data_IF_953773297431
#
_entry.id   IF_953773297431
#
_cell.length_a   1.000
_cell.length_b   1.000
_cell.length_c   1.000
_cell.angle_alpha   90.00
_cell.angle_beta   90.00
_cell.angle_gamma   90.00
#
_symmetry.space_group_name_H-M   'P 1'
#
loop_
_entity.id
_entity.type
_entity.pdbx_description
1 polymer ?
#
# COMPACT_ATOMS: atom_id res chain seq x y z
N UNK A 1 -128.91 -19.86 9.20
CA UNK A 1 -127.97 -20.74 9.41
C UNK A 1 -126.89 -20.78 8.38
N UNK A 2 -125.50 -20.73 9.41
CA UNK A 2 -124.18 -20.30 8.80
C UNK A 2 -123.54 -20.94 8.01
N UNK A 3 -121.98 -21.18 7.93
CA UNK A 3 -121.43 -20.69 8.90
C UNK A 3 -120.04 -20.17 7.95
N UNK A 4 -118.82 -19.81 8.98
CA UNK A 4 -117.28 -20.24 8.96
C UNK A 4 -116.12 -18.65 8.55
N UNK A 5 -115.38 -19.02 9.20
CA UNK A 5 -114.02 -18.72 9.16
C UNK A 5 -113.43 -17.30 8.54
N UNK A 6 -113.24 -17.32 10.21
CA UNK A 6 -111.82 -15.76 10.03
C UNK A 6 -110.25 -16.63 9.99
N UNK A 7 -109.51 -16.11 8.54
CA UNK A 7 -108.24 -16.52 8.48
C UNK A 7 -107.05 -15.55 9.30
N UNK A 8 -105.73 -16.29 9.57
CA UNK A 8 -105.25 -15.54 10.13
C UNK A 8 -104.35 -14.21 9.60
N UNK A 9 -103.98 -13.12 10.19
CA UNK A 9 -102.73 -12.04 10.03
C UNK A 9 -101.78 -12.30 9.85
N UNK A 10 -101.43 -12.20 8.52
CA UNK A 10 -99.86 -12.46 8.33
C UNK A 10 -99.45 -11.31 8.23
N UNK A 11 -98.52 -10.83 9.20
CA UNK A 11 -97.08 -9.55 9.19
C UNK A 11 -96.81 -9.45 7.48
N UNK A 12 -96.35 -7.97 7.19
CA UNK A 12 -96.32 -7.78 6.10
C UNK A 12 -94.68 -8.01 6.30
N UNK A 13 -94.05 -9.10 5.43
CA UNK A 13 -92.80 -9.53 4.60
C UNK A 13 -92.41 -8.06 4.03
N UNK A 14 -91.31 -7.71 4.99
CA UNK A 14 -90.40 -6.28 3.81
C UNK A 14 -90.06 -6.64 3.11
N UNK A 15 -90.81 -5.90 1.94
CA UNK A 15 -90.46 -5.65 0.83
C UNK A 15 -89.30 -4.51 0.52
N UNK A 16 -88.12 -4.97 0.09
CA UNK A 16 -87.31 -4.40 0.25
C UNK A 16 -87.29 -2.95 -1.07
N UNK A 17 -86.92 -2.20 -0.94
CA UNK A 17 -87.29 -0.56 -1.45
C UNK A 17 -86.42 -0.59 -2.65
N UNK A 18 -86.70 -0.63 -3.95
CA UNK A 18 -85.67 -0.40 -4.94
C UNK A 18 -84.51 0.72 -4.79
N UNK A 19 -84.91 1.41 -4.19
CA UNK A 19 -83.35 2.65 -3.15
C UNK A 19 -82.62 1.94 -2.57
N UNK A 20 -83.60 0.21 -1.93
CA UNK A 20 -81.78 -0.04 -1.13
C UNK A 20 -80.45 -0.45 -1.88
N UNK A 21 -81.38 -1.30 -2.89
CA UNK A 21 -80.68 -1.99 -3.87
C UNK A 21 -79.83 -1.03 -4.28
N UNK A 22 -80.15 -0.03 -5.09
CA UNK A 22 -79.41 1.05 -5.61
C UNK A 22 -78.47 1.67 -4.99
N UNK A 23 -78.38 2.49 -3.59
CA UNK A 23 -78.08 2.36 -2.71
C UNK A 23 -76.64 1.71 -2.82
N UNK A 24 -76.84 0.41 -2.10
CA UNK A 24 -75.97 -1.24 -1.98
C UNK A 24 -74.91 -1.22 -3.36
N UNK A 25 -75.43 -0.82 -4.37
CA UNK A 25 -74.64 -1.01 -5.68
C UNK A 25 -73.38 0.16 -5.43
N UNK A 26 -74.13 1.61 -5.69
CA UNK A 26 -73.59 2.36 -5.95
C UNK A 26 -72.17 3.10 -4.42
N UNK A 27 -72.44 2.28 -3.13
CA UNK A 27 -71.56 2.12 -2.26
C UNK A 27 -70.43 1.31 -2.79
N UNK A 28 -71.00 -0.32 -3.37
CA UNK A 28 -69.86 -1.17 -3.49
C UNK A 28 -69.33 -0.63 -5.01
N UNK A 29 -69.39 -0.03 -5.84
CA UNK A 29 -68.72 0.62 -7.05
C UNK A 29 -68.11 1.72 -6.81
N UNK A 30 -68.44 2.60 -5.54
CA UNK A 30 -67.46 3.60 -4.93
C UNK A 30 -66.02 2.94 -4.17
N UNK A 31 -66.87 1.89 -3.30
CA UNK A 31 -65.88 1.22 -2.81
C UNK A 31 -65.11 0.44 -3.79
N UNK A 32 -65.05 -0.02 -4.59
CA UNK A 32 -64.12 -0.51 -5.90
C UNK A 32 -63.29 0.38 -6.48
N UNK A 33 -64.07 1.73 -6.55
CA UNK A 33 -63.14 2.75 -7.50
C UNK A 33 -62.08 3.25 -5.84
N UNK A 34 -62.02 3.60 -5.22
CA UNK A 34 -61.11 3.98 -4.26
C UNK A 34 -60.15 2.70 -3.90
N UNK A 35 -60.20 1.28 -4.13
CA UNK A 35 -59.23 0.24 -4.15
C UNK A 35 -58.75 0.37 -5.23
N UNK A 36 -59.00 0.62 -6.53
CA UNK A 36 -58.59 0.31 -7.84
C UNK A 36 -57.80 1.63 -7.92
N UNK A 37 -58.08 3.00 -7.66
CA UNK A 37 -57.58 4.29 -7.46
C UNK A 37 -55.79 4.18 -6.55
N UNK A 38 -55.93 3.48 -5.13
CA UNK A 38 -55.44 3.58 -4.19
C UNK A 38 -54.24 2.21 -4.59
N UNK A 39 -54.31 0.86 -5.33
CA UNK A 39 -53.56 0.22 -6.30
C UNK A 39 -52.80 0.77 -7.60
N UNK A 40 -53.76 1.77 -8.41
CA UNK A 40 -52.72 2.59 -9.89
C UNK A 40 -51.75 3.65 -8.82
N UNK A 41 -51.99 3.92 -7.71
CA UNK A 41 -50.96 5.24 -7.07
C UNK A 41 -50.27 3.75 -6.97
N UNK A 42 -50.28 2.94 -6.08
CA UNK A 42 -49.34 1.95 -5.38
C UNK A 42 -48.16 1.62 -6.86
N UNK A 43 -49.05 1.52 -7.37
CA UNK A 43 -48.43 1.01 -8.89
C UNK A 43 -47.57 1.92 -9.58
N UNK A 44 -47.83 2.92 -9.39
CA UNK A 44 -46.85 3.83 -10.15
C UNK A 44 -45.72 4.34 -8.95
N UNK A 45 -46.13 4.36 -7.57
CA UNK A 45 -45.08 4.83 -7.18
C UNK A 45 -44.03 3.60 -7.08
N UNK A 46 -43.78 2.12 -7.16
CA UNK A 46 -43.15 0.82 -7.25
C UNK A 46 -42.57 1.15 -8.88
N UNK A 47 -43.47 1.67 -9.70
CA UNK A 47 -42.84 1.67 -11.21
C UNK A 47 -41.92 3.34 -10.90
N UNK A 48 -41.41 4.47 -10.59
CA UNK A 48 -41.12 5.21 -9.90
C UNK A 48 -39.76 5.03 -9.45
N UNK A 49 -39.95 3.72 -8.11
CA UNK A 49 -39.01 3.05 -7.59
C UNK A 49 -37.53 2.60 -8.23
N UNK A 50 -38.58 1.82 -8.94
CA UNK A 50 -37.87 0.70 -9.91
C UNK A 50 -37.17 1.14 -10.96
N UNK A 51 -37.52 2.75 -11.62
CA UNK A 51 -36.63 3.42 -12.80
C UNK A 51 -35.38 4.27 -11.85
N UNK A 52 -35.83 4.66 -10.45
CA UNK A 52 -34.28 5.14 -9.77
C UNK A 52 -33.59 4.04 -9.14
N UNK A 53 -34.00 3.08 -8.94
CA UNK A 53 -33.00 2.00 -8.61
C UNK A 53 -32.35 1.47 -9.98
N UNK A 54 -32.50 1.35 -10.80
CA UNK A 54 -32.41 0.82 -12.64
C UNK A 54 -31.31 2.24 -12.84
N UNK A 55 -31.70 3.42 -12.87
CA UNK A 55 -30.38 4.52 -12.77
C UNK A 55 -29.17 4.40 -11.82
N UNK A 56 -29.81 3.89 -10.85
CA UNK A 56 -28.73 3.92 -9.48
C UNK A 56 -27.65 2.71 -10.01
N UNK A 57 -28.15 1.75 -10.47
CA UNK A 57 -27.67 0.39 -10.89
C UNK A 57 -26.52 0.92 -11.68
N UNK A 58 -27.55 1.33 -12.82
CA UNK A 58 -26.54 1.96 -13.89
C UNK A 58 -25.45 2.29 -13.48
N UNK A 59 -25.52 3.44 -12.70
CA UNK A 59 -24.88 4.63 -12.38
C UNK A 59 -23.34 3.36 -11.97
N UNK A 60 -23.45 2.76 -10.76
CA UNK A 60 -22.72 1.83 -9.63
C UNK A 60 -21.69 0.78 -11.25
N UNK A 61 -22.88 0.56 -12.00
CA UNK A 61 -21.85 -0.46 -12.98
C UNK A 61 -21.06 0.49 -13.52
N UNK A 62 -21.44 1.89 -14.15
CA UNK A 62 -20.01 2.57 -15.41
C UNK A 62 -19.12 2.73 -14.11
N UNK A 63 -19.12 3.15 -12.94
CA UNK A 63 -18.42 3.19 -11.47
C UNK A 63 -17.54 2.08 -11.24
N UNK A 64 -18.27 1.08 -11.07
CA UNK A 64 -17.10 -0.41 -11.03
C UNK A 64 -16.32 -0.58 -12.21
N UNK A 65 -16.73 -0.36 -13.52
CA UNK A 65 -16.33 -0.28 -14.37
C UNK A 65 -14.66 0.30 -14.78
N UNK A 66 -15.39 1.44 -14.39
CA UNK A 66 -13.99 2.87 -14.27
C UNK A 66 -13.27 2.39 -13.14
N UNK A 67 -13.64 1.95 -11.82
CA UNK A 67 -12.62 1.50 -11.10
C UNK A 67 -11.61 0.47 -11.44
N UNK A 68 -12.63 -0.98 -12.11
CA UNK A 68 -12.06 -1.77 -12.80
C UNK A 68 -10.36 -1.13 -13.89
N UNK A 69 -10.67 -0.73 -14.49
CA UNK A 69 -9.54 0.05 -15.64
C UNK A 69 -8.48 0.78 -14.93
N UNK A 70 -8.92 1.19 -13.58
CA UNK A 70 -7.79 1.61 -12.77
C UNK A 70 -7.31 1.17 -11.90
N UNK A 71 -7.81 0.15 -11.75
CA UNK A 71 -7.05 -1.47 -11.17
C UNK A 71 -5.92 -2.21 -11.35
N UNK A 72 -6.16 -2.15 -13.04
CA UNK A 72 -5.46 -2.75 -14.08
C UNK A 72 -4.38 -2.19 -14.53
N UNK A 73 -4.20 -0.39 -14.90
CA UNK A 73 -3.74 0.31 -14.99
C UNK A 73 -2.74 0.64 -13.74
N UNK A 74 -3.10 0.34 -12.60
CA UNK A 74 -2.03 0.47 -10.98
C UNK A 74 -1.50 -0.39 -11.68
N UNK A 75 -1.92 -1.74 -11.69
CA UNK A 75 -1.55 -3.00 -11.57
C UNK A 75 0.01 -3.46 -12.70
N UNK A 76 -0.17 -2.85 -13.89
CA UNK A 76 0.52 -2.96 -15.19
C UNK A 76 2.07 -1.79 -14.43
N UNK A 77 1.68 -0.89 -13.62
CA UNK A 77 2.62 0.56 -13.25
C UNK A 77 3.19 0.19 -12.21
N UNK A 78 2.98 -0.75 -11.22
CA UNK A 78 3.67 -1.19 -10.21
C UNK A 78 4.32 -2.64 -10.35
N UNK A 79 3.73 -3.74 -11.56
CA UNK A 79 4.65 -4.68 -11.88
C UNK A 79 6.22 -3.84 -12.36
N UNK A 80 5.63 -2.94 -13.74
CA UNK A 80 6.90 -2.01 -14.24
C UNK A 80 8.01 -1.26 -12.84
N UNK A 81 7.04 -0.92 -12.39
CA UNK A 81 8.26 -0.30 -10.94
C UNK A 81 8.87 -0.88 -10.32
N UNK A 82 8.34 -2.42 -10.11
CA UNK A 82 9.30 -3.33 -9.16
C UNK A 82 10.21 -3.98 -10.29
N UNK A 83 10.11 -3.92 -11.21
CA UNK A 83 11.29 -4.75 -12.22
C UNK A 83 12.23 -3.60 -12.25
N UNK A 84 12.06 -2.20 -12.70
CA UNK A 84 13.10 -0.79 -12.30
C UNK A 84 13.82 -0.69 -10.97
N UNK A 85 12.84 -1.19 -10.23
CA UNK A 85 12.96 -1.33 -8.44
C UNK A 85 14.42 -2.09 -8.78
N UNK A 86 13.98 -3.51 -9.13
CA UNK A 86 15.14 -4.81 -8.99
C UNK A 86 16.39 -4.77 -9.95
N UNK A 87 16.17 -3.99 -11.15
CA UNK A 87 17.50 -4.11 -11.90
C UNK A 87 18.34 -2.86 -11.15
N UNK A 88 17.74 -1.85 -10.34
CA UNK A 88 18.55 -0.56 -9.69
C UNK A 88 19.30 -1.49 -8.42
N UNK A 89 18.57 -2.39 -8.01
CA UNK A 89 19.41 -2.70 -7.02
C UNK A 89 20.01 -3.80 -7.48
N UNK A 90 20.25 -4.31 -8.31
CA UNK A 90 21.25 -5.40 -8.95
C UNK A 90 22.57 -4.48 -9.55
N UNK A 91 22.43 -3.38 -10.45
CA UNK A 91 23.27 -2.35 -10.71
C UNK A 91 23.52 -1.93 -9.25
N UNK A 92 23.82 -1.52 -8.92
CA UNK A 92 23.81 -0.62 -6.86
C UNK A 92 25.13 -1.77 -6.27
N UNK A 93 23.89 -3.05 -6.41
CA UNK A 93 24.88 -4.13 -5.82
C UNK A 93 26.17 -4.78 -6.59
N UNK A 94 26.39 -4.78 -7.85
CA UNK A 94 27.51 -4.49 -8.62
C UNK A 94 28.52 -3.65 -8.72
N UNK A 95 27.49 -1.99 -8.38
CA UNK A 95 28.77 -1.45 -8.07
C UNK A 95 29.75 -1.36 -6.77
N UNK A 96 28.62 -1.46 -6.07
CA UNK A 96 29.64 -1.75 -4.51
C UNK A 96 30.26 -3.01 -4.59
N UNK A 97 29.98 -4.17 -5.22
CA UNK A 97 31.08 -5.02 -4.84
C UNK A 97 32.37 -4.71 -5.99
N UNK A 98 32.57 -3.60 -7.05
CA UNK A 98 33.32 -3.24 -7.80
C UNK A 98 34.12 -2.57 -6.68
N UNK A 99 33.56 -1.42 -6.26
CA UNK A 99 34.41 -0.54 -5.40
C UNK A 99 35.16 -1.33 -4.15
N UNK A 100 34.44 -2.16 -3.42
CA UNK A 100 34.62 -2.72 -2.50
C UNK A 100 36.51 -3.29 -2.82
N UNK A 101 35.81 -4.19 -4.16
CA UNK A 101 37.60 -4.63 -4.96
C UNK A 101 38.56 -4.05 -5.33
N UNK A 102 38.25 -2.50 -5.93
CA UNK A 102 38.58 -1.50 -5.92
C UNK A 102 39.70 -0.88 -4.87
N UNK A 103 39.16 -0.45 -3.68
CA UNK A 103 39.12 -0.48 -2.97
C UNK A 103 40.36 -1.47 -2.14
N UNK A 104 39.89 -2.63 -2.26
CA UNK A 104 40.76 -3.77 -1.46
C UNK A 104 42.51 -4.04 -2.15
N UNK A 105 42.14 -3.72 -3.83
CA UNK A 105 43.15 -3.55 -4.49
C UNK A 105 44.04 -2.66 -4.28
N UNK A 106 43.71 -1.51 -4.37
CA UNK A 106 44.29 -0.14 -4.03
C UNK A 106 45.14 -0.43 -2.48
N UNK A 107 44.43 -0.56 -1.52
CA UNK A 107 45.24 -1.29 -0.27
C UNK A 107 46.04 -2.37 -0.14
N UNK A 108 45.91 -3.07 -0.57
CA UNK A 108 46.93 -4.40 -0.99
C UNK A 108 47.57 -4.18 -0.51
N UNK A 109 48.89 -3.42 -0.74
CA UNK A 109 50.12 -3.20 -0.64
C UNK A 109 50.68 -2.05 0.46
N UNK A 110 49.47 -1.49 0.98
CA UNK A 110 49.43 -0.92 2.31
C UNK A 110 49.72 -1.71 3.26
N UNK A 111 50.41 -1.13 4.49
CA UNK A 111 51.08 -1.96 5.93
C UNK A 111 50.30 -0.78 6.85
N UNK A 112 49.44 -1.06 7.40
CA UNK A 112 48.95 -0.29 8.75
C UNK A 112 50.02 -0.83 10.57
N UNK A 113 51.16 0.27 10.85
CA UNK A 113 51.97 0.11 11.93
C UNK A 113 50.66 0.80 13.58
N UNK A 114 50.62 -0.20 14.12
CA UNK A 114 49.68 0.76 15.42
C UNK A 114 50.63 0.37 16.79
N UNK A 115 50.18 1.63 17.44
CA UNK A 115 50.71 2.31 18.49
C UNK A 115 52.41 2.40 18.60
N UNK A 116 52.54 2.69 17.73
CA UNK A 116 53.92 3.87 17.61
C UNK A 116 53.60 5.30 18.16
N UNK A 117 54.23 6.01 18.99
CA UNK A 117 53.93 6.96 19.81
C UNK A 117 53.76 7.93 18.79
N UNK A 118 53.40 9.04 18.93
CA UNK A 118 53.54 10.25 18.21
C UNK A 118 54.42 10.93 18.66
N UNK A 119 55.40 11.26 17.37
CA UNK A 119 56.88 12.24 17.33
C UNK A 119 57.88 11.29 17.94
N UNK A 120 58.13 10.15 17.57
CA UNK A 120 59.27 8.71 18.52
C UNK A 120 59.63 8.77 16.54
N UNK A 121 59.06 9.22 15.50
CA UNK A 121 59.56 9.12 14.21
C UNK A 121 60.55 10.20 13.78
N UNK A 122 60.84 11.16 14.31
CA UNK A 122 61.59 12.04 14.06
C UNK A 122 61.29 13.01 13.03
N UNK A 123 61.90 13.61 11.71
CA UNK A 123 61.59 13.82 10.21
C UNK A 123 61.52 13.18 9.60
N UNK A 124 62.60 12.19 9.67
CA UNK A 124 61.95 11.26 8.39
C UNK A 124 61.16 10.03 8.42
N UNK A 125 59.94 9.80 8.73
CA UNK A 125 59.33 8.90 9.21
C UNK A 125 59.67 7.32 8.04
N UNK A 126 59.80 7.69 6.97
CA UNK A 126 60.34 6.40 6.20
C UNK A 126 61.46 5.52 6.78
N UNK A 127 62.69 6.51 6.82
CA UNK A 127 63.77 6.04 7.71
C UNK A 127 63.30 5.44 9.28
N UNK A 128 62.79 5.92 9.82
CA UNK A 128 62.10 5.15 11.08
C UNK A 128 61.68 3.76 11.02
N UNK A 129 60.61 3.82 10.04
CA UNK A 129 59.67 2.74 9.33
C UNK A 129 60.62 1.51 8.84
N UNK A 130 61.94 1.90 8.44
CA UNK A 130 62.55 1.00 7.74
C UNK A 130 63.48 0.44 8.85
N UNK A 131 63.73 1.18 9.60
CA UNK A 131 64.73 0.75 10.82
C UNK A 131 64.49 -0.16 11.62
N UNK A 132 62.89 0.16 12.17
CA UNK A 132 61.67 -0.37 12.52
C UNK A 132 61.64 -1.94 12.22
N UNK A 133 61.33 -2.21 10.91
CA UNK A 133 61.75 -3.35 10.16
C UNK A 133 62.69 -3.87 10.32
N UNK A 134 63.81 -3.73 10.08
CA UNK A 134 64.87 -4.09 10.10
C UNK A 134 65.22 -4.82 11.71
N UNK A 135 64.51 -4.42 12.60
CA UNK A 135 64.49 -4.78 14.01
C UNK A 135 64.13 -6.31 14.17
N UNK A 136 62.82 -6.45 13.57
CA UNK A 136 62.09 -7.67 13.31
C UNK A 136 62.37 -8.93 12.77
N UNK A 137 62.79 -9.48 12.97
CA UNK A 137 62.99 -11.67 12.95
C UNK A 137 62.32 -11.23 11.63
N UNK A 138 60.81 -11.59 11.43
CA UNK A 138 60.11 -11.61 10.66
C UNK A 138 60.70 -10.94 8.91
N UNK A 139 61.41 -9.81 9.41
CA UNK A 139 61.71 -9.38 8.34
C UNK A 139 63.21 -9.37 7.56
N UNK A 140 63.86 -10.24 8.21
CA UNK A 140 65.39 -10.62 8.03
C UNK A 140 65.95 -10.44 6.53
N UNK A 141 66.81 -9.82 5.88
CA UNK A 141 66.74 -9.96 4.37
C UNK A 141 65.76 -9.07 3.41
N UNK A 142 65.08 -8.90 3.85
CA UNK A 142 63.98 -8.12 2.71
C UNK A 142 63.90 -6.96 2.73
N UNK A 143 64.90 -6.23 4.15
CA UNK A 143 64.23 -4.99 4.38
C UNK A 143 64.77 -3.87 3.70
N UNK A 144 65.95 -4.25 2.66
CA UNK A 144 66.95 -3.54 1.70
C UNK A 144 65.96 -3.03 0.51
N UNK A 145 65.21 -4.23 0.16
CA UNK A 145 64.72 -4.67 -1.03
C UNK A 145 63.18 -3.57 -0.37
N UNK A 146 62.56 -3.65 0.38
CA UNK A 146 61.72 -2.93 0.79
C UNK A 146 61.40 -1.30 0.77
N UNK A 147 62.75 -1.10 1.36
CA UNK A 147 62.92 0.62 1.83
C UNK A 147 63.05 1.67 0.30
N UNK A 148 63.45 0.59 -0.64
CA UNK A 148 63.43 1.04 -2.18
C UNK A 148 62.26 1.37 -2.68
N UNK A 149 61.25 0.22 -2.49
CA UNK A 149 59.98 -0.17 -3.49
C UNK A 149 58.79 0.72 -2.59
N UNK A 150 58.92 1.08 -1.20
CA UNK A 150 58.11 2.31 -0.49
C UNK A 150 57.84 3.43 -1.24
N UNK A 151 56.82 3.79 -2.01
CA UNK A 151 55.80 4.93 -2.39
C UNK A 151 55.76 5.39 -1.31
N UNK A 152 54.77 5.61 -0.22
CA UNK A 152 54.27 6.56 0.23
C UNK A 152 54.12 6.43 1.76
N UNK A 153 54.87 7.01 2.88
CA UNK A 153 54.85 6.61 4.06
C UNK A 153 54.45 7.88 5.03
N UNK A 154 53.02 7.85 5.72
CA UNK A 154 52.62 8.82 6.77
C UNK A 154 51.45 8.56 7.72
N UNK A 155 51.40 9.10 8.29
CA UNK A 155 50.66 8.90 9.62
C UNK A 155 49.08 9.29 9.00
N UNK A 156 47.78 8.29 9.91
CA UNK A 156 46.94 8.95 9.22
C UNK A 156 46.53 10.13 9.01
N UNK A 157 45.71 11.18 8.48
CA UNK A 157 45.48 12.22 8.74
C UNK A 157 44.03 12.76 8.90
N UNK A 158 44.20 12.26 9.95
CA UNK A 158 43.53 13.00 11.27
C UNK A 158 44.32 13.81 12.12
N UNK A 159 43.95 14.84 12.80
CA UNK A 159 44.21 15.57 13.79
C UNK A 159 45.16 14.79 14.88
N UNK A 160 46.36 15.20 15.41
CA UNK A 160 47.30 15.00 16.10
C UNK A 160 46.24 14.44 17.09
N UNK A 161 46.23 13.69 17.91
CA UNK A 161 45.42 12.94 19.63
C UNK A 161 46.56 13.61 20.50
N UNK A 162 45.59 13.99 21.35
CA UNK A 162 46.09 14.68 22.88
C UNK A 162 46.84 13.49 23.45
N UNK A 163 48.15 13.51 24.38
CA UNK A 163 49.25 12.89 24.92
C UNK A 163 48.96 11.41 25.70
N UNK A 164 47.37 11.86 26.07
CA UNK A 164 46.91 9.96 26.48
C UNK A 164 45.47 9.31 25.93
N UNK A 165 46.02 9.67 24.66
CA UNK A 165 44.54 8.96 23.84
C UNK A 165 45.95 7.93 22.67
N UNK A 166 45.18 6.96 22.20
CA UNK A 166 46.03 6.01 21.28
C UNK A 166 46.38 6.80 20.23
N UNK A 167 47.37 6.83 19.63
CA UNK A 167 48.61 7.49 18.72
C UNK A 167 47.64 7.20 17.24
N UNK A 168 48.33 7.81 16.32
CA UNK A 168 47.69 7.60 14.82
C UNK A 168 48.55 5.92 14.67
N UNK A 169 47.77 5.21 13.41
CA UNK A 169 48.54 4.75 12.54
C UNK A 169 49.75 5.38 11.93
N UNK A 170 50.53 4.65 11.22
CA UNK A 170 51.44 5.02 10.43
C UNK A 170 50.89 3.81 9.13
#
# INVERSE_FOLDING_TARGET
MPPRTRPRDRAPTRVGTPESEAAETTARESGGNWERASLETNQKGIQEVCETLANKMDLLTQRTQALEKQVDQLNEAVEKHTREIDELKAKSKKGTERLESLENNARRNNIKLMNVPEGSEGEDIKAFVVDLLKQSEAWQGSVEVLSRDIQRVHRDPFRKPPNRIKPRRI
#
